data_IF_628031634713
#
_entry.id   IF_628031634713
#
_cell.length_a   1.000
_cell.length_b   1.000
_cell.length_c   1.000
_cell.angle_alpha   90.00
_cell.angle_beta   90.00
_cell.angle_gamma   90.00
#
_symmetry.space_group_name_H-M   'P 1'
#
loop_
_entity.id
_entity.type
_entity.pdbx_description
1 polymer ?
#
# COMPACT_ATOMS: atom_id res chain seq x y z
N UNK A 1 -46.40 62.34 29.50
CA UNK A 1 -45.37 61.51 30.53
C UNK A 1 -43.49 61.54 29.82
N UNK A 2 -43.27 62.28 29.92
CA UNK A 2 -41.76 61.84 29.55
C UNK A 2 -41.28 63.41 30.14
N UNK A 3 -41.10 63.12 31.47
CA UNK A 3 -39.89 63.85 32.82
C UNK A 3 -38.72 63.17 32.89
N UNK A 4 -37.89 62.82 32.11
CA UNK A 4 -36.93 61.35 32.85
C UNK A 4 -35.87 62.24 31.60
N UNK A 5 -34.71 63.39 31.70
CA UNK A 5 -33.84 63.41 31.17
C UNK A 5 -32.77 64.33 31.96
N UNK A 6 -31.85 64.31 33.03
CA UNK A 6 -31.00 65.38 33.18
C UNK A 6 -31.02 66.33 33.59
N UNK A 7 -30.92 66.68 34.62
CA UNK A 7 -31.08 67.98 36.17
C UNK A 7 -29.24 68.20 36.22
N UNK A 8 -28.36 67.69 35.43
CA UNK A 8 -26.93 67.79 35.06
C UNK A 8 -26.34 68.06 33.58
N UNK A 9 -27.30 68.09 32.62
CA UNK A 9 -26.60 67.41 31.24
C UNK A 9 -26.60 68.69 30.09
N UNK A 10 -26.89 69.97 30.69
CA UNK A 10 -26.63 71.16 29.63
C UNK A 10 -25.16 71.65 29.42
N UNK A 11 -25.12 71.66 27.90
CA UNK A 11 -23.48 72.55 27.39
C UNK A 11 -23.09 73.75 28.61
N UNK A 12 -22.19 73.57 29.24
CA UNK A 12 -21.91 74.99 29.88
C UNK A 12 -21.48 76.27 29.16
N UNK A 13 -21.49 76.25 28.14
CA UNK A 13 -22.16 77.38 27.08
C UNK A 13 -23.84 77.90 27.01
N UNK A 14 -24.59 76.55 26.90
CA UNK A 14 -26.39 76.91 26.73
C UNK A 14 -26.82 77.11 28.42
N UNK A 15 -26.23 76.51 29.48
CA UNK A 15 -26.34 77.40 30.86
C UNK A 15 -26.04 78.64 31.31
N UNK A 16 -25.10 79.42 30.57
CA UNK A 16 -24.59 80.64 30.90
C UNK A 16 -26.07 81.93 29.74
N UNK A 17 -26.25 81.01 28.65
CA UNK A 17 -27.02 81.43 27.85
C UNK A 17 -28.47 81.64 28.62
N UNK A 18 -29.09 80.40 29.30
CA UNK A 18 -29.98 80.39 29.71
C UNK A 18 -30.25 81.20 31.20
N UNK A 19 -29.29 81.06 31.71
CA UNK A 19 -29.24 81.90 32.99
C UNK A 19 -29.33 83.66 32.75
N UNK A 20 -28.34 83.95 31.63
CA UNK A 20 -28.42 85.74 31.44
C UNK A 20 -29.52 85.83 30.63
N UNK A 21 -30.42 84.97 30.26
CA UNK A 21 -31.66 85.23 29.17
C UNK A 21 -32.69 85.14 30.59
N UNK A 22 -32.59 84.86 31.61
CA UNK A 22 -33.68 84.60 32.36
C UNK A 22 -33.23 85.87 33.38
N UNK A 23 -32.42 86.08 33.63
CA UNK A 23 -31.94 87.25 34.11
C UNK A 23 -32.10 88.86 33.76
N UNK A 24 -31.82 88.77 32.36
CA UNK A 24 -32.26 89.81 31.63
C UNK A 24 -34.20 90.12 31.15
N UNK A 25 -35.04 88.27 31.22
CA UNK A 25 -36.39 88.64 31.36
C UNK A 25 -36.42 89.49 32.98
N UNK A 26 -36.06 89.03 33.82
CA UNK A 26 -36.20 89.43 35.48
C UNK A 26 -36.53 90.99 35.35
N UNK A 27 -35.26 91.11 34.69
CA UNK A 27 -35.03 92.64 34.92
C UNK A 27 -36.14 93.62 33.71
N UNK A 28 -36.57 93.02 32.94
CA UNK A 28 -37.34 93.67 31.90
C UNK A 28 -38.76 93.54 32.43
N UNK A 29 -39.34 92.64 33.44
CA UNK A 29 -40.45 92.96 34.17
C UNK A 29 -40.40 93.62 35.05
N UNK A 30 -39.36 93.62 35.64
CA UNK A 30 -39.06 95.11 36.61
C UNK A 30 -39.10 96.34 36.14
N UNK A 31 -38.73 96.58 34.66
CA UNK A 31 -38.93 98.10 33.59
C UNK A 31 -39.99 98.03 33.85
N UNK A 32 -41.11 96.89 33.12
CA UNK A 32 -42.22 97.16 32.56
C UNK A 32 -43.03 97.88 33.95
N UNK A 33 -42.51 97.48 34.93
CA UNK A 33 -43.58 97.04 36.65
C UNK A 33 -43.46 98.94 36.86
N UNK A 34 -42.38 99.35 36.80
CA UNK A 34 -41.73 101.00 37.06
C UNK A 34 -42.49 101.72 35.75
N UNK A 35 -42.59 100.98 34.41
CA UNK A 35 -42.94 102.18 33.69
C UNK A 35 -44.87 102.00 34.20
N UNK A 36 -45.29 101.13 34.21
CA UNK A 36 -46.42 100.81 35.22
C UNK A 36 -47.12 102.15 36.11
N UNK A 37 -46.03 101.87 37.02
CA UNK A 37 -46.24 103.04 38.42
C UNK A 37 -45.69 104.24 37.94
N UNK A 38 -45.12 104.51 36.76
CA UNK A 38 -44.91 105.99 36.39
C UNK A 38 -46.26 106.47 35.47
N UNK A 39 -46.68 106.03 35.14
CA UNK A 39 -47.81 105.72 34.07
C UNK A 39 -49.02 106.36 34.84
N UNK A 40 -49.03 105.61 36.15
CA UNK A 40 -49.93 105.65 37.62
C UNK A 40 -49.76 107.40 38.13
N UNK A 41 -48.63 107.79 37.85
CA UNK A 41 -48.38 109.54 38.07
C UNK A 41 -47.65 109.24 39.98
N UNK A 42 -47.38 107.95 40.06
CA UNK A 42 -46.32 107.66 41.24
C UNK A 42 -44.47 108.58 40.79
N UNK A 43 -44.39 109.00 41.77
CA UNK A 43 -43.47 109.69 41.72
C UNK A 43 -41.88 108.81 42.25
N UNK A 44 -41.09 108.55 41.18
CA UNK A 44 -40.07 107.76 41.36
C UNK A 44 -38.95 108.16 41.87
N UNK A 45 -37.84 107.34 42.43
CA UNK A 45 -36.42 107.52 42.77
C UNK A 45 -35.74 107.80 41.63
N UNK A 46 -34.26 108.58 41.86
CA UNK A 46 -33.72 108.60 41.02
C UNK A 46 -33.17 107.33 40.45
N UNK A 47 -32.72 106.06 41.28
CA UNK A 47 -32.21 105.04 40.98
C UNK A 47 -33.29 104.55 39.76
N UNK A 48 -34.53 104.47 40.22
CA UNK A 48 -35.87 103.87 39.31
C UNK A 48 -35.96 104.56 37.77
N UNK A 49 -35.72 105.57 37.51
CA UNK A 49 -35.64 106.22 36.59
C UNK A 49 -34.28 106.15 35.75
N UNK A 50 -33.10 105.49 36.39
CA UNK A 50 -31.93 105.38 35.48
C UNK A 50 -32.10 103.91 35.43
N UNK A 51 -32.95 103.15 35.62
CA UNK A 51 -33.48 101.65 35.82
C UNK A 51 -34.37 101.76 34.35
N UNK A 52 -35.51 102.53 34.07
CA UNK A 52 -35.96 102.68 33.15
C UNK A 52 -35.35 103.15 31.93
N UNK A 53 -34.32 104.24 31.94
CA UNK A 53 -33.65 104.41 30.57
C UNK A 53 -32.69 102.84 29.95
N UNK A 54 -32.30 102.50 31.02
CA UNK A 54 -31.55 101.07 30.15
C UNK A 54 -32.84 100.08 29.42
N UNK A 55 -34.38 100.10 29.64
CA UNK A 55 -35.57 99.43 28.71
C UNK A 55 -34.48 98.74 27.15
N UNK A 56 -34.67 99.66 26.06
CA UNK A 56 -33.93 99.57 25.21
C UNK A 56 -32.59 98.45 25.07
N UNK A 57 -31.67 98.99 26.21
CA UNK A 57 -30.76 97.69 25.65
C UNK A 57 -31.03 96.04 26.28
N UNK A 58 -31.93 95.85 27.48
CA UNK A 58 -32.24 94.84 28.43
C UNK A 58 -33.42 94.35 27.24
N UNK A 59 -34.21 94.80 26.30
CA UNK A 59 -34.90 94.20 25.57
C UNK A 59 -34.22 93.55 24.22
N UNK A 60 -32.80 94.22 23.57
CA UNK A 60 -32.19 94.34 22.57
C UNK A 60 -31.68 92.92 23.40
N UNK A 61 -31.36 92.97 24.72
CA UNK A 61 -30.53 91.34 24.78
C UNK A 61 -31.24 90.51 25.26
N UNK A 62 -32.34 90.69 25.38
CA UNK A 62 -33.05 89.42 25.83
C UNK A 62 -33.44 88.88 23.57
N UNK A 63 -33.47 89.77 22.95
CA UNK A 63 -33.79 89.18 21.53
C UNK A 63 -32.59 88.63 20.99
N UNK A 64 -31.88 89.25 21.22
CA UNK A 64 -29.98 88.72 21.12
C UNK A 64 -29.86 87.10 21.93
N UNK A 65 -30.16 87.27 22.88
CA UNK A 65 -29.71 85.87 23.90
C UNK A 65 -31.04 84.69 23.21
N UNK A 66 -32.48 85.11 22.77
CA UNK A 66 -34.22 84.51 22.23
C UNK A 66 -32.87 83.53 20.73
N UNK A 67 -32.89 84.63 19.97
CA UNK A 67 -31.83 84.33 18.42
C UNK A 67 -30.76 83.53 18.75
N UNK A 68 -29.61 83.67 19.54
CA UNK A 68 -28.57 82.31 19.52
C UNK A 68 -28.95 81.62 20.39
N UNK A 69 -30.35 81.02 20.98
CA UNK A 69 -29.92 80.00 21.83
C UNK A 69 -30.90 78.88 21.05
N UNK A 70 -31.80 78.99 20.00
CA UNK A 70 -32.35 77.70 19.15
C UNK A 70 -30.74 77.10 18.10
N UNK A 71 -30.14 77.85 17.57
CA UNK A 71 -28.82 77.28 16.90
C UNK A 71 -27.39 76.85 17.42
N UNK A 72 -27.80 77.42 19.27
CA UNK A 72 -27.09 76.63 19.79
C UNK A 72 -27.50 75.38 20.25
N UNK A 73 -28.80 74.89 20.16
CA UNK A 73 -29.24 73.49 20.51
C UNK A 73 -29.26 72.83 19.06
N UNK A 74 -29.16 73.53 17.82
CA UNK A 74 -29.00 72.73 16.86
C UNK A 74 -27.74 72.04 16.77
N UNK A 75 -26.31 73.02 16.75
CA UNK A 75 -25.35 72.62 16.79
C UNK A 75 -24.56 71.58 17.95
N UNK A 76 -24.82 71.62 19.01
CA UNK A 76 -24.83 70.68 20.35
C UNK A 76 -25.75 69.46 19.89
N UNK A 77 -26.73 69.39 19.27
CA UNK A 77 -27.54 67.85 18.88
C UNK A 77 -26.72 67.43 17.86
N UNK A 78 -26.50 67.99 17.04
CA UNK A 78 -25.56 67.66 15.74
C UNK A 78 -24.01 67.11 15.95
N UNK A 79 -23.56 67.48 16.79
CA UNK A 79 -21.99 67.18 17.72
C UNK A 79 -21.78 65.92 17.80
N UNK A 80 -23.37 65.92 18.89
CA UNK A 80 -24.22 64.67 19.58
C UNK A 80 -23.92 63.37 18.69
N UNK A 81 -24.89 64.11 17.37
CA UNK A 81 -25.21 63.08 16.83
C UNK A 81 -24.03 62.17 15.62
N UNK A 82 -23.04 63.31 15.19
CA UNK A 82 -21.68 62.64 14.93
C UNK A 82 -21.09 62.10 15.80
N UNK A 83 -20.67 62.74 16.83
CA UNK A 83 -20.09 61.24 17.86
C UNK A 83 -20.74 59.98 18.03
N UNK A 84 -22.07 59.81 17.77
CA UNK A 84 -22.44 58.72 17.83
C UNK A 84 -22.61 58.04 17.04
N UNK A 85 -22.50 58.46 15.56
CA UNK A 85 -22.11 58.40 14.31
C UNK A 85 -20.78 57.43 14.18
N UNK A 86 -19.97 58.10 14.63
CA UNK A 86 -18.62 57.63 14.60
C UNK A 86 -18.41 56.98 15.59
N UNK A 87 -18.55 57.02 16.82
CA UNK A 87 -18.83 55.69 17.57
C UNK A 87 -19.05 54.33 17.02
N UNK A 88 -20.26 54.48 16.32
CA UNK A 88 -20.73 53.16 15.33
C UNK A 88 -20.54 52.48 14.24
N UNK A 89 -19.97 53.77 13.76
CA UNK A 89 -18.92 53.95 12.26
C UNK A 89 -17.67 52.81 13.00
N UNK A 90 -16.79 53.15 13.86
CA UNK A 90 -15.47 52.79 14.48
C UNK A 90 -15.75 51.45 15.40
N UNK A 91 -17.18 51.25 16.37
CA UNK A 91 -17.42 49.75 16.50
C UNK A 91 -17.77 48.44 15.60
N UNK A 92 -18.20 48.94 14.58
CA UNK A 92 -18.65 48.41 13.64
C UNK A 92 -17.65 47.76 12.79
N UNK A 93 -16.88 49.04 12.68
CA UNK A 93 -15.12 48.47 11.90
C UNK A 93 -14.37 47.56 12.44
N UNK A 94 -14.40 47.33 13.72
CA UNK A 94 -13.63 46.54 15.41
C UNK A 94 -14.96 45.06 14.82
N UNK A 95 -15.35 45.35 15.16
CA UNK A 95 -16.14 43.95 15.08
C UNK A 95 -16.63 43.22 13.58
N UNK A 96 -16.11 43.88 12.46
CA UNK A 96 -15.70 43.50 11.18
C UNK A 96 -14.53 42.76 11.49
N UNK A 97 -13.38 43.79 12.08
CA UNK A 97 -11.90 43.32 12.16
C UNK A 97 -11.52 41.97 12.92
N UNK A 98 -12.61 41.87 14.00
CA UNK A 98 -12.97 41.02 14.64
C UNK A 98 -13.20 39.62 13.85
N UNK A 99 -14.18 39.63 13.55
CA UNK A 99 -14.50 38.24 12.47
C UNK A 99 -14.19 37.76 11.27
N UNK A 100 -13.01 39.02 10.53
CA UNK A 100 -12.28 38.58 9.74
C UNK A 100 -11.08 37.73 10.05
N UNK A 101 -10.22 38.20 11.59
CA UNK A 101 -9.32 37.39 12.23
C UNK A 101 -10.03 36.32 12.81
N UNK A 102 -10.50 36.04 12.83
CA UNK A 102 -11.20 34.70 13.77
C UNK A 102 -11.58 33.92 12.19
N UNK A 103 -12.18 34.25 11.69
CA UNK A 103 -12.02 33.66 9.92
C UNK A 103 -10.62 33.14 9.46
N UNK A 104 -9.86 34.08 9.62
CA UNK A 104 -8.34 33.77 9.30
C UNK A 104 -8.38 32.36 10.11
N UNK A 105 -8.08 32.42 11.75
CA UNK A 105 -7.43 31.58 12.48
C UNK A 105 -8.62 30.46 11.78
N UNK A 106 -9.53 30.41 11.81
CA UNK A 106 -9.82 28.74 11.57
C UNK A 106 -9.33 28.21 10.27
N UNK A 107 -9.04 29.30 9.38
CA UNK A 107 -8.91 29.08 7.86
C UNK A 107 -7.23 28.29 8.11
N UNK A 108 -6.68 28.94 8.58
CA UNK A 108 -5.43 28.18 9.33
C UNK A 108 -5.56 26.72 9.96
N UNK A 109 -5.68 26.72 10.88
CA UNK A 109 -6.54 25.67 11.32
C UNK A 109 -6.53 24.42 10.36
N UNK A 110 -7.70 24.67 9.67
CA UNK A 110 -8.14 23.78 8.72
C UNK A 110 -6.96 23.61 7.70
N UNK A 111 -6.32 24.43 6.97
CA UNK A 111 -4.98 24.40 6.56
C UNK A 111 -4.19 23.41 7.11
N UNK A 112 -3.46 23.18 8.35
CA UNK A 112 -2.48 22.72 8.93
C UNK A 112 -3.18 21.07 9.26
N UNK A 113 -4.69 20.81 9.41
CA UNK A 113 -5.23 19.85 9.23
C UNK A 113 -5.11 18.92 8.32
N UNK A 114 -5.85 19.61 7.25
CA UNK A 114 -5.65 19.29 5.61
C UNK A 114 -4.26 18.95 5.30
N UNK A 115 -2.89 19.28 5.86
CA UNK A 115 -1.59 19.02 5.43
C UNK A 115 -1.06 17.50 6.04
N UNK A 116 -1.88 17.70 7.77
CA UNK A 116 -1.60 16.48 8.10
C UNK A 116 -2.16 15.11 7.58
N UNK A 117 -3.15 15.33 7.09
CA UNK A 117 -4.51 14.32 6.87
C UNK A 117 -3.46 13.86 5.24
N UNK A 118 -2.86 14.80 4.61
CA UNK A 118 -2.35 14.64 3.01
C UNK A 118 -0.76 13.36 3.22
N UNK A 119 -0.44 13.75 4.31
CA UNK A 119 1.23 13.82 4.47
C UNK A 119 0.71 12.14 5.89
N UNK A 120 -0.56 11.55 6.11
CA UNK A 120 -0.64 10.70 6.97
C UNK A 120 -1.31 9.68 5.50
N UNK A 121 -2.16 10.01 4.77
CA UNK A 121 -2.23 9.08 3.29
C UNK A 121 -1.33 8.96 2.81
N UNK A 122 -0.12 9.55 2.30
CA UNK A 122 0.76 9.10 1.68
C UNK A 122 2.08 8.61 2.63
N UNK A 123 2.36 8.45 3.66
CA UNK A 123 2.64 6.89 4.44
C UNK A 123 1.79 6.41 3.82
N UNK A 124 0.67 5.95 4.59
CA UNK A 124 0.10 4.66 4.31
C UNK A 124 0.37 4.25 2.60
N UNK A 125 -0.25 4.87 2.00
CA UNK A 125 0.15 4.18 0.60
C UNK A 125 1.72 3.75 0.15
N UNK A 126 2.64 4.45 1.06
CA UNK A 126 4.19 3.76 0.82
C UNK A 126 4.48 2.78 1.55
N UNK A 127 4.07 2.56 2.76
CA UNK A 127 3.46 1.42 3.38
C UNK A 127 3.32 0.31 2.86
N UNK A 128 1.71 0.62 2.26
CA UNK A 128 1.14 -0.64 1.29
C UNK A 128 1.87 -0.99 0.26
N UNK A 129 2.79 -0.11 -0.48
CA UNK A 129 4.04 -0.21 -1.50
C UNK A 129 4.89 -1.10 -0.92
N UNK A 130 5.26 -0.68 0.17
CA UNK A 130 6.41 -1.54 0.32
C UNK A 130 6.16 -3.15 1.09
N UNK A 131 4.83 -3.35 2.03
CA UNK A 131 4.21 -4.50 1.89
C UNK A 131 4.00 -5.12 0.90
N UNK A 132 2.95 -4.45 -0.58
CA UNK A 132 3.12 -5.29 -1.76
C UNK A 132 4.70 -6.01 -1.88
N UNK A 133 5.49 -5.08 -2.15
CA UNK A 133 6.45 -5.58 -2.46
C UNK A 133 7.39 -6.53 -2.10
N UNK A 134 7.37 -6.49 -0.23
CA UNK A 134 7.51 -7.59 0.08
C UNK A 134 7.25 -9.01 0.25
N UNK A 135 5.59 -8.64 0.01
CA UNK A 135 4.69 -9.92 -0.32
C UNK A 135 5.02 -10.47 -1.64
N UNK A 136 5.27 -9.72 -2.94
CA UNK A 136 5.68 -9.90 -4.21
C UNK A 136 7.18 -11.07 -3.96
N UNK A 137 7.99 -10.36 -3.69
CA UNK A 137 9.30 -11.06 -3.16
C UNK A 137 9.15 -12.83 -2.43
N UNK A 138 7.76 -12.34 -1.49
CA UNK A 138 8.16 -13.99 -1.03
C UNK A 138 7.66 -15.06 -1.37
N UNK A 139 6.92 -14.40 -2.56
CA UNK A 139 5.68 -15.15 -2.77
C UNK A 139 6.85 -16.12 -4.43
N UNK A 140 7.93 -14.80 -4.81
CA UNK A 140 8.80 -15.17 -5.96
C UNK A 140 10.07 -16.34 -5.12
N UNK A 141 10.40 -16.27 -3.77
CA UNK A 141 11.18 -16.83 -3.46
C UNK A 141 10.56 -18.31 -3.51
N UNK A 142 9.18 -18.69 -3.12
CA UNK A 142 8.07 -19.28 -2.77
C UNK A 142 7.99 -20.27 -4.34
N UNK A 143 7.93 -19.14 -5.24
CA UNK A 143 8.20 -20.18 -6.16
C UNK A 143 9.93 -20.59 -7.01
N UNK A 144 10.79 -19.51 -6.38
CA UNK A 144 12.01 -20.45 -7.11
C UNK A 144 12.84 -21.24 -6.44
N UNK A 145 11.80 -21.63 -5.34
CA UNK A 145 12.67 -22.85 -4.15
C UNK A 145 11.63 -23.72 -4.47
N UNK A 146 11.89 -25.04 -4.96
CA UNK A 146 11.10 -26.22 -4.50
C UNK A 146 10.16 -27.52 -5.08
N UNK A 147 9.15 -26.99 -5.71
CA UNK A 147 8.28 -27.82 -6.15
C UNK A 147 8.61 -28.81 -7.16
N UNK A 148 8.95 -28.41 -8.57
CA UNK A 148 8.91 -29.40 -9.66
C UNK A 148 10.46 -30.24 -9.55
N UNK A 149 11.14 -29.55 -9.19
CA UNK A 149 12.86 -30.49 -8.83
C UNK A 149 12.40 -31.49 -8.00
N UNK A 150 11.75 -31.30 -6.40
CA UNK A 150 11.64 -32.37 -5.85
C UNK A 150 10.04 -33.35 -6.61
N UNK A 151 9.55 -32.85 -7.03
CA UNK A 151 8.48 -33.86 -7.89
C UNK A 151 8.85 -34.49 -9.16
N UNK A 152 10.30 -34.15 -9.72
CA UNK A 152 11.10 -34.35 -10.97
C UNK A 152 11.85 -35.51 -10.64
N UNK A 153 12.44 -34.96 -9.68
CA UNK A 153 13.67 -35.47 -9.21
C UNK A 153 13.56 -37.62 -9.35
N UNK A 154 12.46 -37.72 -8.17
CA UNK A 154 12.18 -39.22 -8.34
C UNK A 154 11.99 -40.23 -9.80
N UNK A 155 11.05 -39.28 -10.40
CA UNK A 155 10.83 -39.47 -11.50
C UNK A 155 11.60 -40.29 -12.41
N UNK A 156 12.89 -39.15 -12.50
CA UNK A 156 13.81 -39.03 -13.33
C UNK A 156 14.97 -40.37 -12.69
N UNK A 157 14.92 -40.81 -11.52
CA UNK A 157 15.50 -41.68 -10.73
C UNK A 157 15.28 -43.14 -11.68
N UNK A 158 13.65 -43.10 -11.50
CA UNK A 158 13.24 -44.34 -11.69
C UNK A 158 13.32 -44.68 -12.95
N UNK A 159 13.56 -43.21 -14.02
CA UNK A 159 13.38 -43.85 -15.71
C UNK A 159 15.17 -44.09 -16.03
N UNK A 160 16.02 -43.81 -15.54
CA UNK A 160 17.87 -43.41 -15.84
C UNK A 160 17.64 -44.77 -14.79
N UNK A 161 17.15 -45.33 -13.52
CA UNK A 161 17.32 -47.07 -13.27
C UNK A 161 16.79 -48.45 -14.36
N UNK A 162 15.98 -47.90 -14.98
CA UNK A 162 15.49 -48.59 -15.79
C UNK A 162 16.35 -48.98 -17.12
N UNK A 163 16.58 -47.70 -17.47
CA UNK A 163 17.23 -47.75 -18.52
C UNK A 163 19.10 -48.01 -18.09
N UNK A 164 19.94 -47.94 -17.30
CA UNK A 164 21.09 -48.12 -17.00
C UNK A 164 20.91 -49.66 -16.63
N UNK A 165 19.74 -50.38 -15.96
CA UNK A 165 20.28 -52.17 -16.02
C UNK A 165 20.06 -52.39 -17.16
N UNK A 166 18.87 -52.05 -17.78
CA UNK A 166 18.25 -52.45 -19.60
C UNK A 166 19.18 -53.10 -20.27
N UNK A 167 20.57 -51.31 -20.25
CA UNK A 167 21.60 -51.78 -20.93
C UNK A 167 22.71 -52.35 -20.16
N UNK A 168 23.27 -52.24 -19.31
CA UNK A 168 23.54 -53.52 -17.88
C UNK A 168 23.63 -55.03 -18.64
N UNK A 169 22.34 -55.07 -18.54
CA UNK A 169 21.69 -56.76 -19.27
C UNK A 169 21.41 -56.78 -20.76
N UNK A 170 22.01 -55.84 -21.03
CA UNK A 170 21.64 -56.04 -22.81
C UNK A 170 22.91 -56.78 -23.43
N UNK A 171 21.98 -57.49 -24.46
CA UNK A 171 23.15 -58.90 -25.35
C UNK A 171 23.66 -58.39 -26.86
N UNK A 172 23.52 -56.51 -26.94
CA UNK A 172 24.55 -56.14 -27.73
C UNK A 172 25.42 -56.29 -27.77
N UNK A 173 25.76 -56.21 -25.96
CA UNK A 173 27.18 -55.96 -25.81
C UNK A 173 27.16 -57.48 -25.02
N UNK A 174 27.56 -58.14 -25.93
CA UNK A 174 27.38 -60.17 -25.38
C UNK A 174 28.50 -60.90 -24.29
N UNK A 175 29.84 -59.70 -24.41
CA UNK A 175 31.19 -59.94 -23.41
C UNK A 175 30.90 -59.83 -21.74
N UNK A 176 30.45 -58.57 -21.69
CA UNK A 176 29.97 -57.46 -20.81
C UNK A 176 28.56 -58.11 -19.49
N UNK A 177 27.46 -57.86 -21.14
CA UNK A 177 26.15 -58.60 -20.33
C UNK A 177 25.92 -59.95 -19.16
N UNK A 178 27.05 -60.78 -20.30
CA UNK A 178 26.91 -62.35 -19.72
C UNK A 178 27.74 -62.20 -18.72
N UNK A 179 28.68 -61.49 -18.05
CA UNK A 179 29.24 -61.33 -17.11
C UNK A 179 28.45 -60.78 -15.88
N UNK A 180 27.72 -59.53 -16.44
CA UNK A 180 26.68 -58.69 -15.52
C UNK A 180 25.34 -59.64 -14.63
N UNK A 181 25.37 -60.44 -15.83
CA UNK A 181 23.89 -61.50 -15.38
C UNK A 181 24.19 -62.64 -14.68
N UNK A 182 25.68 -63.28 -14.56
CA UNK A 182 26.25 -63.92 -13.88
C UNK A 182 26.51 -63.38 -12.35
N UNK A 183 26.74 -62.33 -12.52
CA UNK A 183 26.99 -61.35 -10.92
C UNK A 183 25.97 -60.99 -10.50
N UNK A 184 25.01 -60.82 -10.84
CA UNK A 184 23.72 -60.16 -10.49
C UNK A 184 22.68 -61.44 -10.13
N UNK A 185 22.93 -62.47 -10.70
CA UNK A 185 22.30 -63.59 -10.50
C UNK A 185 23.32 -64.32 -9.02
N UNK A 186 24.44 -64.28 -9.20
CA UNK A 186 25.16 -64.65 -8.09
C UNK A 186 24.47 -64.41 -6.48
N UNK A 187 24.79 -62.88 -7.15
CA UNK A 187 24.21 -62.09 -5.51
C UNK A 187 23.34 -62.59 -4.91
N UNK A 188 22.14 -62.20 -5.82
CA UNK A 188 20.74 -62.50 -5.17
C UNK A 188 20.68 -63.76 -4.87
N UNK A 189 21.37 -64.72 -5.42
CA UNK A 189 21.11 -66.21 -4.15
C UNK A 189 21.91 -66.01 -2.95
N UNK A 190 22.60 -65.54 -2.73
CA UNK A 190 23.51 -65.05 -1.28
C UNK A 190 22.61 -64.51 -0.31
N UNK A 191 21.96 -63.23 -0.74
CA UNK A 191 21.35 -62.50 -0.07
C UNK A 191 19.82 -63.05 0.03
N UNK A 192 19.19 -64.42 -0.06
CA UNK A 192 18.34 -65.14 0.34
C UNK A 192 17.04 -65.77 -0.40
N UNK A 193 17.50 -66.98 -0.46
CA UNK A 193 16.82 -68.10 -1.31
C UNK A 193 15.49 -68.63 -0.22
N UNK A 194 15.19 -68.37 1.01
CA UNK A 194 14.99 -68.64 2.12
C UNK A 194 13.99 -67.84 3.06
N UNK A 195 13.58 -66.56 2.56
CA UNK A 195 13.21 -65.49 3.00
C UNK A 195 11.58 -65.24 2.72
N UNK A 196 11.00 -65.45 2.62
CA UNK A 196 9.16 -65.33 2.17
C UNK A 196 8.89 -64.07 0.89
N UNK A 197 8.31 -64.89 0.39
CA UNK A 197 7.27 -64.25 -0.68
C UNK A 197 8.21 -63.87 -2.26
N UNK A 198 9.31 -64.73 -3.07
CA UNK A 198 9.85 -64.29 -4.06
C UNK A 198 10.80 -65.94 -4.36
N UNK A 199 10.36 -66.36 -5.71
CA UNK A 199 11.63 -67.07 -6.80
C UNK A 199 12.63 -65.80 -7.27
N UNK A 200 13.44 -66.92 -6.99
CA UNK A 200 15.12 -66.42 -7.13
C UNK A 200 15.56 -65.75 -8.53
N UNK A 201 15.89 -64.50 -8.67
CA UNK A 201 15.88 -64.22 -10.21
C UNK A 201 16.75 -65.03 -10.97
N UNK A 202 16.13 -65.19 -12.08
CA UNK A 202 16.40 -65.96 -13.43
C UNK A 202 17.19 -64.73 -14.55
N UNK A 203 17.69 -65.83 -15.31
CA UNK A 203 18.16 -64.81 -16.38
C UNK A 203 16.83 -64.47 -17.09
N UNK A 204 15.58 -65.03 -17.32
CA UNK A 204 14.63 -64.85 -18.01
C UNK A 204 14.83 -63.45 -18.03
N UNK A 205 14.53 -63.30 -15.90
CA UNK A 205 13.96 -61.68 -15.71
C UNK A 205 15.21 -60.81 -16.40
N UNK A 206 16.40 -61.03 -16.17
CA UNK A 206 16.86 -59.90 -16.58
C UNK A 206 17.11 -59.81 -18.23
N UNK A 207 16.42 -60.48 -19.06
CA UNK A 207 16.43 -60.68 -20.17
C UNK A 207 14.93 -60.09 -20.68
N UNK A 208 13.73 -59.97 -19.74
CA UNK A 208 12.98 -59.68 -20.08
C UNK A 208 13.29 -57.99 -19.70
N UNK A 209 13.79 -57.65 -18.58
CA UNK A 209 14.01 -55.97 -18.32
C UNK A 209 15.13 -55.55 -19.52
N UNK A 210 15.88 -55.94 -19.95
CA UNK A 210 16.77 -55.85 -20.79
C UNK A 210 15.94 -55.30 -22.25
N UNK A 211 15.13 -56.29 -23.05
CA UNK A 211 14.12 -56.30 -23.29
C UNK A 211 13.22 -55.11 -23.78
N UNK A 212 12.30 -54.94 -22.07
CA UNK A 212 11.98 -54.09 -21.69
C UNK A 212 12.04 -52.08 -22.31
N UNK A 213 13.56 -52.21 -21.82
CA UNK A 213 14.65 -51.20 -22.14
C UNK A 213 14.97 -50.65 -23.60
N UNK A 214 15.12 -51.90 -24.40
CA UNK A 214 15.57 -51.85 -25.73
C UNK A 214 14.40 -51.12 -26.40
N UNK A 215 13.20 -51.58 -26.42
CA UNK A 215 12.02 -51.39 -26.67
C UNK A 215 11.58 -49.18 -26.39
N UNK A 216 12.00 -48.91 -25.52
CA UNK A 216 11.62 -47.71 -24.88
C UNK A 216 13.20 -46.86 -25.33
N UNK A 217 14.26 -47.25 -25.70
CA UNK A 217 15.54 -46.42 -26.03
C UNK A 217 15.79 -46.72 -27.70
N UNK A 218 15.48 -47.92 -28.18
CA UNK A 218 15.80 -47.79 -29.41
C UNK A 218 14.94 -47.79 -30.45
N UNK A 219 15.10 -47.56 -31.72
CA UNK A 219 14.44 -47.69 -32.75
C UNK A 219 13.86 -49.03 -32.97
N UNK A 220 12.92 -49.38 -33.26
CA UNK A 220 12.36 -50.94 -33.66
C UNK A 220 12.45 -50.85 -35.19
N UNK A 221 13.39 -51.67 -35.98
CA UNK A 221 13.62 -51.84 -37.11
C UNK A 221 12.42 -52.57 -38.27
N UNK A 222 12.41 -53.33 -37.18
CA UNK A 222 10.53 -54.19 -37.79
C UNK A 222 9.12 -52.67 -37.97
N UNK A 223 9.46 -51.15 -37.31
CA UNK A 223 8.43 -50.78 -37.26
C UNK A 223 8.12 -50.00 -38.37
N UNK A 224 7.69 -49.59 -38.95
CA UNK A 224 7.53 -48.38 -40.37
C UNK A 224 7.32 -47.39 -39.87
N UNK A 225 7.12 -46.75 -38.45
CA UNK A 225 7.26 -45.69 -38.00
C UNK A 225 8.17 -44.43 -37.87
N UNK A 226 7.56 -43.41 -38.24
CA UNK A 226 8.61 -41.86 -38.62
C UNK A 226 9.68 -42.11 -37.17
N UNK A 227 10.54 -41.19 -36.70
CA UNK A 227 11.41 -40.76 -35.66
C UNK A 227 10.38 -40.36 -34.65
N UNK A 228 9.22 -39.66 -34.71
CA UNK A 228 8.63 -39.24 -33.73
C UNK A 228 7.28 -39.61 -33.41
N UNK A 229 6.66 -40.50 -34.44
CA UNK A 229 6.00 -41.92 -33.55
C UNK A 229 6.68 -42.89 -32.81
N UNK A 230 7.85 -42.99 -33.05
CA UNK A 230 9.02 -43.83 -32.60
C UNK A 230 9.32 -43.40 -31.13
N UNK A 231 9.28 -42.14 -30.83
CA UNK A 231 9.43 -41.47 -29.93
C UNK A 231 7.87 -40.83 -28.97
N UNK A 232 6.96 -40.62 -29.43
CA UNK A 232 5.64 -40.61 -28.86
C UNK A 232 5.34 -41.89 -28.14
N UNK A 233 5.86 -43.41 -28.72
CA UNK A 233 5.49 -44.56 -28.44
C UNK A 233 6.49 -44.78 -26.76
N UNK A 234 7.80 -44.06 -27.12
CA UNK A 234 8.29 -44.81 -26.29
C UNK A 234 7.89 -43.50 -25.01
N UNK A 235 7.48 -42.34 -25.15
CA UNK A 235 7.47 -41.58 -23.89
C UNK A 235 5.80 -42.54 -23.24
N UNK A 236 5.18 -42.85 -24.30
CA UNK A 236 3.89 -43.75 -23.50
C UNK A 236 4.09 -44.70 -22.53
N UNK A 237 5.00 -45.48 -23.17
CA UNK A 237 5.67 -46.30 -22.16
C UNK A 237 6.61 -46.01 -21.08
N UNK A 238 7.43 -44.97 -21.05
CA UNK A 238 7.73 -44.29 -20.22
C UNK A 238 7.01 -43.70 -19.16
N UNK A 239 5.53 -43.07 -19.55
CA UNK A 239 4.61 -42.89 -18.73
C UNK A 239 3.51 -44.26 -17.66
N UNK A 240 3.67 -45.14 -18.62
CA UNK A 240 3.24 -46.58 -18.27
C UNK A 240 3.94 -47.42 -16.81
N UNK A 241 5.17 -47.11 -17.30
CA UNK A 241 6.27 -47.46 -16.18
C UNK A 241 6.12 -46.66 -15.05
N UNK A 242 5.93 -44.98 -15.17
CA UNK A 242 5.84 -44.80 -14.12
C UNK A 242 4.65 -44.62 -13.03
N UNK A 243 3.15 -44.53 -14.44
CA UNK A 243 1.97 -44.71 -13.26
C UNK A 243 1.37 -45.67 -13.41
N UNK A 244 1.48 -47.06 -14.48
CA UNK A 244 0.48 -47.91 -14.44
C UNK A 244 1.85 -49.15 -14.05
N UNK A 245 1.68 -49.64 -13.26
CA UNK A 245 2.39 -51.06 -12.55
C UNK A 245 1.65 -52.12 -13.25
N UNK A 246 0.32 -52.00 -13.28
CA UNK A 246 -0.64 -53.18 -13.73
C UNK A 246 -0.66 -53.52 -15.08
N UNK A 247 -0.01 -52.45 -16.16
CA UNK A 247 -0.22 -52.33 -17.70
C UNK A 247 1.17 -53.49 -18.25
N UNK A 248 0.43 -54.21 -19.29
CA UNK A 248 1.73 -55.00 -19.42
C UNK A 248 2.43 -54.43 -20.20
N UNK A 249 4.00 -54.42 -19.94
CA UNK A 249 5.13 -54.46 -20.23
C UNK A 249 5.35 -54.99 -21.85
N UNK A 250 5.56 -56.36 -21.49
CA UNK A 250 5.64 -57.17 -22.84
C UNK A 250 5.20 -58.20 -23.09
N UNK A 251 3.97 -58.19 -24.41
CA UNK A 251 3.18 -59.00 -24.26
C UNK A 251 3.76 -60.24 -25.03
N UNK A 252 2.98 -61.16 -24.46
CA UNK A 252 3.28 -62.89 -24.48
C UNK A 252 3.76 -63.38 -26.32
N UNK A 253 2.86 -62.58 -27.39
CA UNK A 253 3.32 -62.07 -28.43
C UNK A 253 4.86 -61.67 -29.25
N UNK A 254 5.34 -61.16 -28.18
CA UNK A 254 6.48 -60.19 -28.22
C UNK A 254 7.70 -61.64 -28.35
N UNK A 255 8.79 -61.62 -29.62
CA UNK A 255 10.21 -62.13 -29.09
C UNK A 255 10.67 -62.26 -27.51
N UNK A 256 10.01 -63.12 -26.62
CA UNK A 256 11.40 -63.24 -25.60
C UNK A 256 10.38 -64.16 -24.45
N UNK A 257 8.90 -63.73 -23.71
CA UNK A 257 8.58 -64.58 -22.73
C UNK A 257 7.71 -65.57 -23.03
N UNK A 258 7.27 -66.71 -22.33
CA UNK A 258 6.30 -67.52 -22.48
C UNK A 258 4.77 -66.64 -22.03
N UNK A 259 4.78 -65.65 -21.30
CA UNK A 259 3.29 -64.89 -20.85
C UNK A 259 3.74 -63.56 -20.84
N UNK A 260 2.77 -62.76 -20.74
CA UNK A 260 2.54 -61.45 -20.59
C UNK A 260 3.50 -60.78 -19.51
N UNK A 261 3.85 -60.13 -19.94
CA UNK A 261 4.90 -59.46 -18.27
C UNK A 261 4.32 -57.97 -18.26
N UNK A 262 4.23 -58.16 -16.87
CA UNK A 262 3.72 -56.38 -16.21
C UNK A 262 5.18 -55.78 -16.11
N UNK A 263 4.66 -54.08 -15.69
CA UNK A 263 5.43 -53.25 -15.38
C UNK A 263 6.02 -53.55 -13.93
N UNK A 264 4.75 -54.09 -13.32
CA UNK A 264 5.18 -54.36 -12.05
C UNK A 264 6.24 -55.55 -11.93
N UNK A 265 6.32 -56.42 -12.16
CA UNK A 265 6.99 -57.82 -12.49
C UNK A 265 8.56 -57.10 -12.83
N UNK A 266 8.12 -56.21 -13.97
CA UNK A 266 9.94 -55.49 -13.88
C UNK A 266 10.42 -54.46 -13.10
N UNK A 267 9.27 -54.12 -12.42
CA UNK A 267 10.00 -53.09 -11.19
C UNK A 267 10.42 -54.01 -9.63
N UNK A 268 9.69 -55.49 -9.59
CA UNK A 268 10.09 -56.35 -8.54
C UNK A 268 11.12 -56.56 -8.98
N UNK A 269 11.71 -57.14 -10.38
CA UNK A 269 12.77 -57.20 -10.43
C UNK A 269 13.91 -56.33 -10.37
N UNK A 270 14.46 -54.90 -10.90
CA UNK A 270 14.77 -53.56 -10.36
C UNK A 270 14.89 -53.59 -8.57
N UNK A 271 13.16 -53.66 -8.08
CA UNK A 271 13.59 -53.64 -7.00
C UNK A 271 14.46 -54.58 -5.64
N UNK A 272 14.75 -55.70 -6.68
CA UNK A 272 15.60 -57.13 -5.81
C UNK A 272 17.03 -56.43 -6.25
N UNK A 273 17.26 -56.12 -7.54
CA UNK A 273 18.91 -55.64 -7.63
C UNK A 273 19.21 -54.65 -6.78
N UNK A 274 18.67 -54.08 -6.43
CA UNK A 274 18.68 -52.68 -5.79
C UNK A 274 19.35 -53.09 -4.29
N UNK A 275 18.24 -54.11 -3.58
CA UNK A 275 18.41 -55.26 -2.06
C UNK A 275 19.46 -55.53 -2.68
N UNK A 276 19.97 -56.18 -3.47
CA UNK A 276 21.44 -57.14 -3.29
C UNK A 276 22.17 -56.61 -3.24
N UNK A 277 23.62 -57.22 -2.80
CA UNK A 277 25.10 -56.48 -2.62
C UNK A 277 25.20 -56.07 -4.38
N UNK A 278 25.12 -56.66 -5.85
CA UNK A 278 25.36 -56.60 -7.04
C UNK A 278 25.19 -54.78 -7.15
N UNK A 279 23.95 -54.61 -6.44
CA UNK A 279 23.81 -52.91 -6.33
C UNK A 279 25.05 -51.98 -5.38
N UNK A 280 25.41 -52.51 -4.80
CA UNK A 280 26.52 -51.69 -3.76
C UNK A 280 27.73 -52.37 -3.27
N UNK A 281 28.25 -53.31 -3.59
CA UNK A 281 29.58 -53.71 -3.77
C UNK A 281 30.41 -53.86 -5.62
N UNK A 282 31.29 -52.66 -5.36
CA UNK A 282 31.80 -52.63 -5.96
C UNK A 282 32.44 -54.01 -7.08
N UNK A 283 32.70 -55.08 -8.55
CA UNK A 283 33.03 -55.86 -9.14
C UNK A 283 34.40 -56.12 -8.34
N UNK A 284 34.17 -57.28 -7.38
CA UNK A 284 35.40 -57.55 -6.63
C UNK A 284 36.32 -58.49 -7.49
N UNK A 285 37.21 -58.21 -9.13
CA UNK A 285 38.72 -58.81 -9.63
C UNK A 285 39.13 -58.67 -10.98
N UNK A 286 40.34 -58.55 -11.15
CA UNK A 286 41.24 -58.11 -11.91
C UNK A 286 40.42 -57.71 -13.27
N UNK A 287 40.76 -56.92 -13.88
CA UNK A 287 40.79 -57.26 -15.58
C UNK A 287 42.09 -57.55 -16.18
N UNK A 288 41.79 -58.66 -15.73
CA UNK A 288 43.70 -59.78 -17.05
C UNK A 288 43.25 -59.53 -18.09
N UNK A 289 43.71 -58.01 -18.38
CA UNK A 289 43.10 -57.28 -19.85
C UNK A 289 43.47 -56.06 -20.27
N UNK A 290 44.24 -55.15 -19.31
CA UNK A 290 44.78 -53.53 -19.51
C UNK A 290 45.47 -53.77 -20.70
N UNK A 291 45.33 -53.17 -21.35
CA UNK A 291 46.04 -52.55 -22.35
C UNK A 291 47.09 -52.06 -21.88
N UNK A 292 48.47 -52.70 -22.59
CA UNK A 292 49.75 -52.56 -22.37
C UNK A 292 49.97 -50.48 -22.11
N UNK A 293 50.55 -49.91 -21.05
CA UNK A 293 50.46 -49.00 -21.19
C UNK A 293 51.70 -48.15 -22.87
N UNK A 294 50.60 -47.79 -23.22
CA UNK A 294 51.17 -46.70 -24.64
C UNK A 294 52.74 -46.14 -24.47
N UNK A 295 54.00 -47.09 -25.17
CA UNK A 295 54.82 -46.02 -24.94
C UNK A 295 55.44 -44.82 -25.07
N UNK A 296 55.49 -43.87 -24.32
CA UNK A 296 55.76 -42.43 -25.43
C UNK A 296 56.00 -42.42 -27.01
N UNK A 297 55.24 -41.24 -27.10
CA UNK A 297 55.30 -41.36 -28.89
C UNK A 297 56.48 -40.85 -29.14
N UNK A 298 57.09 -41.04 -30.49
CA UNK A 298 58.24 -41.20 -31.09
C UNK A 298 58.43 -39.61 -31.04
N UNK A 299 59.75 -39.11 -31.41
CA UNK A 299 59.83 -37.52 -31.29
C UNK A 299 59.83 -36.83 -32.46
N UNK A 300 59.08 -36.01 -32.60
CA UNK A 300 58.86 -35.43 -33.75
C UNK A 300 60.07 -34.46 -34.71
N UNK A 301 60.37 -35.05 -35.81
CA UNK A 301 61.59 -34.71 -36.53
C UNK A 301 61.65 -32.79 -36.35
N UNK A 302 62.16 -32.15 -36.07
CA UNK A 302 62.42 -30.92 -36.11
C UNK A 302 62.21 -30.16 -38.30
N UNK A 303 61.10 -29.14 -38.08
CA UNK A 303 60.95 -29.10 -39.51
C UNK A 303 62.59 -28.35 -39.96
N UNK A 304 62.96 -28.44 -41.23
CA UNK A 304 63.60 -27.63 -41.93
C UNK A 304 63.07 -26.80 -42.63
#
# INVERSE_FOLDING_TARGET
>A
MADQEGAAGGSPVLLVVHRRLRAAKKKLTKIQELEAQQSSGKQLNADQLATLTTKQFVLATVEELEKIQEPLHAAIAEEVQLARDKAATDALAKAQAQVEAQLQEERAKADKEWERKLHAMQKERDDAREAKKAAEKKLEKQRQETPLKHQAKPLIEKLLELFYYSKVFDISNQMLSEYEKAACLAHDKRVGGGGAAGAALEALDLGELSYFGRIMMDRNAAAAGSHKETLDKAVELALQWLYSPKAVAIPASAMGPPKDVTMEQLQRTLARIRKSDYHTVPPSGPVEGGIPPMGPPPPVPAPD
#
